data_IF_024775026550
#
_entry.id   IF_024775026550
#
_cell.length_a   1.000
_cell.length_b   1.000
_cell.length_c   1.000
_cell.angle_alpha   90.00
_cell.angle_beta   90.00
_cell.angle_gamma   90.00
#
_symmetry.space_group_name_H-M   'P 1'
#
loop_
_entity.id
_entity.type
_entity.pdbx_description
1 polymer ?
#
# COMPACT_ATOMS: atom_id res chain seq x y z
N UNK A 1 36.84 -31.29 17.60
CA UNK A 1 35.97 -30.49 17.64
C UNK A 1 34.92 -30.35 16.85
N UNK A 2 34.61 -30.45 15.73
CA UNK A 2 33.88 -30.01 14.25
C UNK A 2 32.51 -30.98 14.50
N UNK A 3 32.06 -32.15 15.27
CA UNK A 3 31.19 -32.99 15.17
C UNK A 3 30.36 -32.63 16.19
N UNK A 4 30.48 -31.83 17.12
CA UNK A 4 29.23 -30.94 18.26
C UNK A 4 28.80 -30.03 17.80
N UNK A 5 29.81 -28.92 16.77
CA UNK A 5 29.41 -28.28 16.33
C UNK A 5 28.03 -28.38 14.91
N UNK A 6 28.32 -29.53 14.54
CA UNK A 6 27.65 -29.68 13.52
C UNK A 6 25.96 -30.34 14.12
N UNK A 7 26.22 -30.63 15.58
CA UNK A 7 24.57 -31.03 15.97
C UNK A 7 24.52 -30.44 16.70
N UNK A 8 24.47 -29.11 17.36
CA UNK A 8 23.79 -27.96 17.67
C UNK A 8 23.41 -26.98 16.78
N UNK A 9 24.01 -26.65 15.25
CA UNK A 9 23.78 -26.00 14.42
C UNK A 9 22.12 -26.89 13.98
N UNK A 10 21.84 -28.52 13.91
CA UNK A 10 21.20 -29.08 13.48
C UNK A 10 20.00 -28.70 14.14
N UNK A 11 19.73 -28.85 15.27
CA UNK A 11 19.03 -29.27 16.66
C UNK A 11 18.94 -27.28 16.29
N UNK A 12 19.40 -26.47 16.50
CA UNK A 12 18.87 -24.85 16.59
C UNK A 12 18.17 -24.43 15.24
N UNK A 13 18.23 -25.69 13.86
CA UNK A 13 17.22 -25.49 12.86
C UNK A 13 16.31 -26.23 13.33
N UNK A 14 16.17 -27.17 13.94
CA UNK A 14 14.88 -28.09 13.88
C UNK A 14 13.84 -27.31 14.96
N UNK A 15 14.89 -26.84 16.06
CA UNK A 15 13.89 -25.84 16.49
C UNK A 15 13.07 -24.67 15.67
N UNK A 16 13.81 -23.68 15.10
CA UNK A 16 13.51 -23.01 14.64
C UNK A 16 12.27 -23.27 13.72
N UNK A 17 12.28 -24.30 13.07
CA UNK A 17 11.48 -25.21 12.17
C UNK A 17 10.05 -25.52 12.83
N UNK A 18 10.26 -25.59 14.09
CA UNK A 18 9.29 -26.36 15.17
C UNK A 18 8.25 -25.41 15.50
N UNK A 19 9.41 -23.99 16.05
CA UNK A 19 8.46 -22.87 16.13
C UNK A 19 8.04 -21.96 15.08
N UNK A 20 8.72 -22.01 13.27
CA UNK A 20 7.88 -21.81 12.36
C UNK A 20 5.79 -22.53 12.50
N UNK A 21 6.20 -23.52 12.53
CA UNK A 21 5.45 -24.79 12.36
C UNK A 21 4.19 -24.72 13.60
N UNK A 22 4.64 -24.05 14.78
CA UNK A 22 3.75 -23.81 15.74
C UNK A 22 2.96 -22.87 15.97
N UNK A 23 3.97 -21.39 14.90
CA UNK A 23 3.26 -20.32 14.98
C UNK A 23 2.42 -20.27 13.44
N UNK A 24 2.31 -21.00 12.66
CA UNK A 24 1.45 -21.11 11.67
C UNK A 24 -0.12 -21.79 12.40
N UNK A 25 0.25 -23.07 13.06
CA UNK A 25 -1.54 -23.60 13.48
C UNK A 25 -1.71 -23.01 14.52
N UNK A 26 -1.20 -22.12 15.37
CA UNK A 26 -1.63 -21.41 15.98
C UNK A 26 -2.52 -20.29 15.07
N UNK A 27 -2.00 -19.88 14.42
CA UNK A 27 -2.47 -18.62 13.69
C UNK A 27 -4.23 -19.13 12.85
N UNK A 28 -3.16 -20.63 11.99
CA UNK A 28 -4.71 -21.28 11.62
C UNK A 28 -5.91 -21.67 12.12
N UNK A 29 -5.48 -21.86 13.91
CA UNK A 29 -6.62 -21.94 14.79
C UNK A 29 -7.55 -20.57 14.95
N UNK A 30 -6.77 -19.37 14.92
CA UNK A 30 -7.30 -18.28 15.27
C UNK A 30 -7.92 -17.97 13.97
N UNK A 31 -7.51 -18.09 12.79
CA UNK A 31 -8.10 -18.00 11.57
C UNK A 31 -9.61 -18.67 11.61
N UNK A 32 -9.61 -19.92 11.82
CA UNK A 32 -11.03 -20.73 12.13
C UNK A 32 -12.07 -20.25 13.18
N UNK A 33 -11.50 -19.89 14.15
CA UNK A 33 -12.53 -19.41 14.91
C UNK A 33 -12.75 -17.71 14.24
N UNK A 34 -12.49 -17.60 13.55
CA UNK A 34 -12.65 -15.75 13.07
C UNK A 34 -11.97 -14.17 13.45
N UNK A 35 -11.01 -15.26 14.70
CA UNK A 35 -9.82 -14.37 15.35
C UNK A 35 -9.04 -13.67 14.49
N UNK A 36 -8.85 -12.84 13.49
CA UNK A 36 -7.80 -12.47 12.32
C UNK A 36 -7.03 -11.43 13.00
N UNK A 37 -7.03 -10.82 14.46
CA UNK A 37 -6.00 -10.09 14.89
C UNK A 37 -5.04 -10.72 15.12
N UNK A 38 -5.99 -12.52 16.14
CA UNK A 38 -4.75 -13.33 16.73
C UNK A 38 -3.93 -14.08 15.50
N UNK A 39 -4.56 -14.13 14.27
CA UNK A 39 -4.81 -15.08 13.18
C UNK A 39 -3.21 -14.08 12.78
N UNK A 40 -3.39 -12.83 12.37
CA UNK A 40 -2.19 -11.73 12.01
C UNK A 40 -1.30 -11.85 12.91
N UNK A 41 -1.47 -12.29 14.17
CA UNK A 41 -0.10 -11.72 15.26
C UNK A 41 0.43 -12.93 14.96
N UNK A 42 -0.17 -14.43 14.68
CA UNK A 42 0.39 -15.56 14.90
C UNK A 42 1.21 -15.80 13.53
N UNK A 43 0.59 -15.26 12.79
CA UNK A 43 1.28 -15.17 11.15
C UNK A 43 2.62 -14.36 11.00
N UNK A 44 2.79 -13.49 12.02
CA UNK A 44 3.76 -12.66 12.03
C UNK A 44 4.94 -12.86 12.85
N UNK A 45 4.74 -13.60 13.72
CA UNK A 45 5.48 -14.43 14.29
C UNK A 45 6.01 -15.71 14.00
N UNK A 46 5.43 -16.36 12.64
CA UNK A 46 5.82 -17.54 11.68
C UNK A 46 6.67 -16.87 10.99
N UNK A 47 6.73 -15.44 10.32
CA UNK A 47 7.31 -15.30 9.30
C UNK A 47 8.53 -14.75 10.10
N UNK A 48 8.79 -14.27 10.90
CA UNK A 48 9.98 -13.77 11.58
C UNK A 48 10.82 -14.87 12.06
N UNK A 49 10.42 -15.85 12.39
CA UNK A 49 11.49 -17.12 12.20
C UNK A 49 11.52 -17.98 10.95
N UNK A 50 10.69 -17.71 9.60
CA UNK A 50 10.41 -18.51 8.72
C UNK A 50 11.69 -19.13 7.77
N UNK A 51 12.18 -19.95 7.72
CA UNK A 51 13.43 -20.84 7.09
C UNK A 51 12.73 -21.45 5.55
N UNK A 52 11.88 -21.87 5.60
CA UNK A 52 11.28 -22.35 4.74
C UNK A 52 9.80 -22.14 4.21
N UNK A 53 9.20 -22.65 3.01
CA UNK A 53 8.02 -21.67 2.49
C UNK A 53 7.67 -20.69 2.88
N UNK A 54 8.62 -19.30 3.06
CA UNK A 54 8.80 -18.28 3.45
C UNK A 54 7.43 -17.58 2.91
N UNK A 55 7.03 -17.63 1.38
CA UNK A 55 5.75 -17.19 1.24
C UNK A 55 4.25 -17.30 2.39
N UNK A 56 4.02 -18.53 2.89
CA UNK A 56 3.12 -19.33 3.63
C UNK A 56 2.44 -18.14 4.76
N UNK A 57 3.63 -17.88 5.35
CA UNK A 57 3.10 -17.01 6.69
C UNK A 57 3.04 -15.59 5.90
N UNK A 58 3.41 -15.27 5.05
CA UNK A 58 3.33 -13.71 4.62
C UNK A 58 2.02 -13.58 4.28
N UNK A 59 1.44 -15.04 3.23
CA UNK A 59 0.24 -15.09 2.52
C UNK A 59 -0.84 -15.13 3.39
N UNK A 60 -0.71 -15.88 4.21
CA UNK A 60 -1.55 -16.66 5.23
C UNK A 60 -1.89 -14.57 6.44
N UNK A 61 -0.76 -14.02 6.65
CA UNK A 61 -1.04 -12.81 7.36
C UNK A 61 -2.06 -11.87 6.20
N UNK A 62 -1.15 -11.28 5.19
CA UNK A 62 -2.09 -11.02 4.05
C UNK A 62 -3.77 -11.40 3.56
N UNK A 63 -3.85 -12.76 4.00
CA UNK A 63 -5.23 -13.05 4.01
C UNK A 63 -5.87 -12.72 5.43
N UNK A 64 -5.21 -12.90 6.56
CA UNK A 64 -5.78 -12.26 8.02
C UNK A 64 -6.25 -10.45 8.10
N UNK A 65 -5.12 -9.98 7.49
CA UNK A 65 -5.33 -8.19 6.99
C UNK A 65 -6.14 -7.99 5.91
N UNK A 66 -6.46 -8.68 5.08
CA UNK A 66 -7.28 -8.40 4.20
C UNK A 66 -9.14 -8.76 5.11
N UNK A 67 -9.69 -9.60 6.05
CA UNK A 67 -10.68 -10.11 6.64
C UNK A 67 -10.42 -8.64 8.04
N UNK A 68 -9.73 -7.95 8.08
CA UNK A 68 -9.28 -6.67 9.10
C UNK A 68 -9.58 -5.75 8.23
N UNK A 69 -9.88 -5.63 6.64
CA UNK A 69 -10.56 -4.55 5.55
C UNK A 69 -8.46 -3.87 5.93
N UNK A 70 -7.44 -4.27 6.58
CA UNK A 70 -6.28 -3.42 6.04
C UNK A 70 -5.58 -3.66 4.65
N UNK A 71 -6.52 -3.01 3.58
CA UNK A 71 -6.17 -3.73 2.30
C UNK A 71 -4.99 -3.58 1.76
N UNK A 72 -4.41 -2.03 1.95
CA UNK A 72 -3.04 -1.91 1.97
C UNK A 72 -1.60 -2.78 2.50
N UNK A 73 -1.73 -3.16 3.82
CA UNK A 73 -1.17 -4.16 4.23
C UNK A 73 -1.25 -5.82 3.86
N UNK A 74 -2.28 -5.56 3.29
CA UNK A 74 -3.14 -6.96 2.64
C UNK A 74 -2.16 -7.13 1.18
N UNK A 75 -1.82 -6.12 0.31
CA UNK A 75 -1.84 -6.28 -0.98
C UNK A 75 0.17 -6.25 -0.63
N UNK A 76 0.92 -5.58 0.30
CA UNK A 76 2.50 -5.60 0.53
C UNK A 76 2.28 -6.92 0.94
N UNK A 77 1.73 -7.72 1.55
CA UNK A 77 1.42 -9.15 1.85
C UNK A 77 1.80 -9.84 0.70
N UNK A 78 0.51 -10.03 0.01
CA UNK A 78 0.54 -10.79 -1.07
C UNK A 78 1.77 -10.57 -2.43
N UNK A 79 2.04 -9.18 -2.62
CA UNK A 79 3.59 -8.91 -3.22
C UNK A 79 4.25 -9.59 -2.34
N UNK A 80 4.83 -9.48 -1.51
CA UNK A 80 6.05 -10.26 -0.87
C UNK A 80 6.00 -11.85 -1.35
N UNK A 81 4.47 -12.55 -0.85
CA UNK A 81 4.42 -13.40 -0.80
C UNK A 81 4.04 -13.92 -2.59
N UNK A 82 4.03 -13.31 -3.22
CA UNK A 82 4.25 -13.33 -5.08
C UNK A 82 5.64 -13.55 -4.85
N UNK A 83 6.78 -12.97 -4.43
CA UNK A 83 7.89 -12.84 -4.89
C UNK A 83 8.12 -14.27 -4.26
N UNK A 84 8.17 -14.94 -3.14
CA UNK A 84 8.98 -15.78 -2.90
C UNK A 84 7.88 -17.42 -3.35
N UNK A 85 6.93 -16.75 -3.53
CA UNK A 85 5.91 -18.47 -4.08
C UNK A 85 6.30 -18.88 -4.98
N UNK A 86 6.29 -20.65 -5.61
CA UNK A 86 6.82 -21.32 -6.28
C UNK A 86 5.66 -21.08 -7.06
N UNK A 87 6.04 -21.46 -8.85
CA UNK A 87 5.08 -21.31 -9.65
C UNK A 87 3.75 -21.81 -9.46
N UNK A 88 3.31 -22.97 -9.65
CA UNK A 88 2.19 -23.51 -8.90
C UNK A 88 1.22 -22.66 -8.07
N UNK A 89 1.81 -21.80 -6.70
CA UNK A 89 1.03 -21.21 -6.24
C UNK A 89 0.84 -19.73 -6.78
N UNK A 90 1.43 -18.70 -7.77
CA UNK A 90 1.57 -17.47 -8.57
C UNK A 90 -0.02 -17.56 -8.56
N UNK A 91 -0.86 -18.14 -9.06
CA UNK A 91 -1.99 -17.93 -9.46
C UNK A 91 -2.60 -17.18 -8.19
N UNK A 92 -3.46 -18.25 -7.39
CA UNK A 92 -3.92 -18.10 -5.79
C UNK A 92 -3.46 -16.67 -5.26
N UNK A 93 -1.92 -16.77 -4.81
CA UNK A 93 -1.22 -15.41 -4.37
C UNK A 93 -1.64 -13.95 -5.30
N UNK A 94 -1.68 -14.34 -6.32
CA UNK A 94 -1.93 -13.16 -7.31
C UNK A 94 -3.34 -13.03 -7.30
N UNK A 95 -3.74 -13.44 -7.15
CA UNK A 95 -5.73 -13.73 -7.24
C UNK A 95 -6.40 -12.21 -6.00
N UNK A 96 -5.67 -13.02 -4.89
CA UNK A 96 -5.27 -12.47 -3.88
C UNK A 96 -5.07 -11.40 -3.71
N UNK A 97 -3.56 -11.01 -4.08
CA UNK A 97 -3.39 -9.75 -4.19
C UNK A 97 -4.24 -8.60 -4.67
N UNK A 98 -4.90 -8.98 -5.86
CA UNK A 98 -5.75 -8.39 -6.77
C UNK A 98 -6.91 -7.96 -6.20
N UNK A 99 -7.24 -8.84 -4.95
CA UNK A 99 -8.69 -8.53 -4.77
C UNK A 99 -8.22 -7.38 -3.45
N UNK A 100 -7.04 -8.00 -3.22
CA UNK A 100 -6.74 -6.73 -1.68
C UNK A 100 -6.56 -4.98 -2.52
N UNK A 101 -6.18 -5.09 -3.52
CA UNK A 101 -5.72 -3.92 -4.58
C UNK A 101 -7.16 -3.34 -4.56
N UNK A 102 -8.05 -4.14 -5.37
CA UNK A 102 -9.39 -4.04 -5.60
C UNK A 102 -10.16 -3.42 -4.75
N UNK A 103 -10.12 -4.52 -3.69
CA UNK A 103 -11.37 -3.44 -1.81
C UNK A 103 -10.44 -2.02 -1.52
N UNK A 104 -9.32 -1.92 -1.73
CA UNK A 104 -8.19 -1.05 -1.52
C UNK A 104 -9.00 0.19 -2.53
N UNK A 105 -8.96 -0.38 -3.38
CA UNK A 105 -9.58 0.64 -4.88
C UNK A 105 -11.33 1.38 -4.51
N UNK A 106 -12.24 0.08 -4.03
CA UNK A 106 -13.17 0.45 -3.89
C UNK A 106 -13.52 1.06 -2.55
N UNK A 107 -13.25 0.94 -1.50
CA UNK A 107 -12.57 2.06 -0.27
C UNK A 107 -12.21 3.19 -0.36
N UNK A 108 -11.33 3.52 -1.44
CA UNK A 108 -10.96 4.84 -2.05
C UNK A 108 -11.88 5.62 -2.40
N UNK A 109 -12.69 4.59 -3.29
CA UNK A 109 -13.88 5.48 -4.55
C UNK A 109 -15.21 5.71 -3.47
N UNK A 110 -15.35 5.10 -2.31
CA UNK A 110 -16.25 5.12 -1.37
C UNK A 110 -15.93 6.66 -0.38
N UNK A 111 -14.51 6.88 -0.64
CA UNK A 111 -13.99 8.25 0.42
C UNK A 111 -13.81 9.21 -1.00
N UNK A 112 -14.19 8.87 -1.94
CA UNK A 112 -14.63 9.97 -2.82
C UNK A 112 -13.15 10.53 -3.31
N UNK A 113 -12.26 8.99 -3.24
CA UNK A 113 -10.72 9.84 -3.84
C UNK A 113 -10.47 8.37 -5.50
N UNK A 114 -11.24 9.26 -6.31
CA UNK A 114 -11.45 8.52 -7.55
C UNK A 114 -10.17 8.33 -7.69
N UNK A 115 -9.16 9.32 -8.67
CA UNK A 115 -7.85 9.16 -8.96
C UNK A 115 -6.70 7.92 -7.93
N UNK A 116 -7.16 7.63 -6.81
CA UNK A 116 -6.06 6.85 -5.75
C UNK A 116 -7.39 6.07 -5.94
N UNK A 117 -8.68 5.30 -6.54
CA UNK A 117 -8.46 4.54 -6.82
C UNK A 117 -8.73 4.31 -7.84
N UNK A 118 -8.74 4.59 -9.32
CA UNK A 118 -8.16 4.09 -10.92
C UNK A 118 -6.76 4.01 -10.49
N UNK A 119 -5.98 4.09 -9.54
CA UNK A 119 -4.38 3.63 -9.13
C UNK A 119 -4.71 2.39 -8.87
N UNK A 120 -5.47 2.33 -7.43
CA UNK A 120 -5.40 0.66 -7.30
C UNK A 120 -5.90 -0.03 -8.17
N UNK A 121 -6.99 0.17 -8.85
CA UNK A 121 -7.70 -0.98 -10.01
C UNK A 121 -6.56 -1.17 -11.25
N UNK A 122 -5.72 -0.06 -11.66
CA UNK A 122 -5.06 -0.85 -12.57
C UNK A 122 -3.66 -1.17 -12.09
N UNK A 123 -3.30 -1.25 -10.85
CA UNK A 123 -2.17 -1.80 -10.06
C UNK A 123 -3.01 -3.69 -10.25
N UNK A 124 -4.36 -3.45 -9.56
CA UNK A 124 -4.93 -4.84 -10.16
C UNK A 124 -4.83 -5.41 -11.37
N UNK A 125 -5.05 -4.95 -12.58
CA UNK A 125 -5.16 -5.14 -13.46
C UNK A 125 -3.77 -5.91 -13.97
N UNK A 126 -2.65 -5.05 -13.85
CA UNK A 126 -0.60 -5.59 -13.78
C UNK A 126 -0.97 -6.64 -13.36
N UNK A 127 -1.60 -6.74 -12.12
CA UNK A 127 -1.12 -8.05 -10.83
C UNK A 127 -1.65 -9.60 -11.87
N UNK A 128 -3.19 -8.84 -12.05
CA UNK A 128 -3.66 -10.07 -13.19
C UNK A 128 -3.24 -10.51 -14.30
N UNK A 129 -2.62 -9.35 -15.03
CA UNK A 129 -2.18 -10.00 -16.27
C UNK A 129 -0.33 -10.41 -16.43
N UNK A 130 -0.06 -10.12 -15.51
CA UNK A 130 1.48 -10.91 -15.04
C UNK A 130 1.01 -12.48 -14.63
N UNK A 131 -0.05 -13.00 -14.96
CA UNK A 131 -0.43 -14.21 -14.36
C UNK A 131 -1.29 -15.10 -14.85
N UNK A 132 -1.05 -16.39 -15.52
CA UNK A 132 -2.34 -17.15 -15.91
C UNK A 132 -3.02 -18.21 -14.42
N UNK A 133 -3.61 -18.82 -14.94
CA UNK A 133 -4.34 -19.18 -13.83
C UNK A 133 -5.10 -20.92 -14.58
N UNK A 134 -4.58 -22.28 -13.75
CA UNK A 134 -4.85 -23.47 -14.11
C UNK A 134 -6.75 -23.61 -14.11
N UNK A 135 -6.61 -24.60 -14.75
CA UNK A 135 -8.12 -25.37 -14.74
C UNK A 135 -8.35 -26.45 -13.68
N UNK A 136 -7.87 -25.88 -12.23
CA UNK A 136 -8.11 -26.13 -11.15
C UNK A 136 -9.16 -25.93 -10.02
N UNK A 137 -9.69 -27.00 -9.03
CA UNK A 137 -10.29 -26.48 -8.54
C UNK A 137 -10.38 -25.59 -7.55
N UNK A 138 -11.15 -24.00 -7.47
CA UNK A 138 -11.10 -22.87 -6.39
C UNK A 138 -11.53 -23.54 -5.13
N UNK A 139 -10.60 -22.91 -4.31
CA UNK A 139 -11.89 -22.43 -2.66
C UNK A 139 -12.82 -21.77 -2.99
N UNK A 140 -13.82 -22.05 -2.66
CA UNK A 140 -15.41 -21.57 -3.46
C UNK A 140 -16.29 -21.78 -3.97
N UNK A 141 -16.19 -22.73 -5.22
CA UNK A 141 -16.29 -23.76 -6.18
C UNK A 141 -15.58 -22.97 -7.55
N UNK A 142 -15.76 -23.36 -8.41
CA UNK A 142 -15.63 -23.07 -10.08
C UNK A 142 -14.19 -23.98 -10.02
N UNK A 143 -13.65 -23.22 -10.80
CA UNK A 143 -12.05 -23.35 -11.20
C UNK A 143 -11.02 -21.79 -10.68
N UNK A 144 -9.82 -22.21 -10.40
CA UNK A 144 -8.95 -20.88 -10.58
C UNK A 144 -8.76 -19.90 -12.12
N UNK A 145 -9.26 -21.03 -12.83
CA UNK A 145 -9.14 -19.76 -14.35
C UNK A 145 -10.67 -19.29 -14.72
N UNK A 146 -11.73 -19.70 -13.75
CA UNK A 146 -12.83 -19.16 -13.90
C UNK A 146 -12.82 -17.85 -12.78
N UNK A 147 -12.04 -18.50 -11.47
CA UNK A 147 -11.78 -17.03 -10.64
C UNK A 147 -11.13 -15.91 -11.33
N UNK A 148 -10.05 -15.86 -12.08
CA UNK A 148 -8.79 -15.30 -12.93
C UNK A 148 -9.92 -14.38 -14.04
N UNK A 149 -10.79 -15.12 -14.63
CA UNK A 149 -11.46 -14.35 -15.73
C UNK A 149 -12.38 -13.16 -15.32
N UNK A 150 -12.87 -13.90 -13.75
CA UNK A 150 -14.02 -13.17 -13.72
C UNK A 150 -13.16 -12.02 -12.84
N UNK A 151 -12.20 -12.16 -12.36
CA UNK A 151 -11.28 -10.60 -11.46
C UNK A 151 -11.20 -9.49 -12.41
N UNK A 152 -10.71 -10.14 -13.66
CA UNK A 152 -9.93 -9.33 -14.88
C UNK A 152 -11.37 -8.64 -15.13
N UNK A 153 -12.30 -9.14 -15.73
CA UNK A 153 -13.53 -8.69 -16.23
C UNK A 153 -14.36 -7.49 -14.99
N UNK A 154 -13.87 -7.74 -13.89
CA UNK A 154 -14.48 -7.03 -12.84
C UNK A 154 -13.59 -5.63 -12.78
N UNK A 155 -12.28 -6.18 -12.17
CA UNK A 155 -11.45 -4.82 -12.19
C UNK A 155 -11.54 -3.77 -13.40
N UNK A 156 -11.71 -4.96 -15.08
CA UNK A 156 -11.73 -3.98 -16.08
C UNK A 156 -13.00 -2.99 -16.14
N UNK A 157 -13.77 -3.82 -16.18
CA UNK A 157 -15.44 -2.66 -15.52
C UNK A 157 -14.66 -1.47 -14.67
N UNK A 158 -14.73 -2.02 -13.12
CA UNK A 158 -14.38 -0.76 -12.50
C UNK A 158 -13.51 0.37 -12.74
N UNK A 159 -12.31 -0.12 -13.79
CA UNK A 159 -11.61 1.45 -14.21
C UNK A 159 -11.83 1.82 -15.29
N UNK A 160 -12.53 1.55 -16.47
CA UNK A 160 -13.55 1.66 -16.87
C UNK A 160 -14.56 2.91 -16.67
N UNK A 161 -15.49 2.10 -15.35
CA UNK A 161 -16.48 2.96 -15.46
C UNK A 161 -15.61 4.07 -13.93
N UNK A 162 -14.49 4.28 -13.68
CA UNK A 162 -14.12 5.35 -12.68
C UNK A 162 -13.41 6.52 -13.59
N UNK A 163 -12.74 5.53 -14.84
CA UNK A 163 -12.72 6.45 -16.08
C UNK A 163 -13.15 7.87 -16.75
N UNK A 164 -14.51 7.08 -17.37
CA UNK A 164 -16.04 7.38 -17.81
C UNK A 164 -16.35 8.45 -16.72
N UNK A 165 -16.98 8.22 -15.29
CA UNK A 165 -17.39 9.27 -14.69
C UNK A 165 -16.31 10.09 -13.97
N UNK A 166 -15.14 9.90 -13.93
CA UNK A 166 -14.51 11.02 -13.67
C UNK A 166 -13.52 12.34 -14.79
N UNK A 167 -14.53 13.36 -14.31
CA UNK A 167 -13.69 14.48 -14.77
C UNK A 167 -12.71 15.05 -13.90
N UNK A 168 -11.50 15.43 -14.49
CA UNK A 168 -10.50 16.21 -13.73
C UNK A 168 -11.16 17.38 -12.84
N UNK A 169 -10.42 17.54 -11.64
CA UNK A 169 -11.00 18.77 -11.49
C UNK A 169 -10.34 19.54 -12.45
N UNK A 170 -10.68 20.69 -12.68
CA UNK A 170 -10.98 21.85 -13.70
C UNK A 170 -9.51 22.73 -13.45
N UNK A 171 -8.28 22.42 -14.35
CA UNK A 171 -7.26 22.73 -13.75
C UNK A 171 -7.05 24.60 -13.74
N UNK A 172 -7.27 25.14 -12.30
CA UNK A 172 -7.67 26.21 -12.38
C UNK A 172 -7.02 27.44 -12.60
N UNK A 173 -7.16 28.27 -13.26
CA UNK A 173 -6.83 29.24 -13.57
C UNK A 173 -5.78 28.53 -15.64
N UNK A 174 -6.38 29.06 -16.50
CA UNK A 174 -5.16 29.31 -17.94
C UNK A 174 -4.21 29.96 -17.22
N UNK A 175 -2.77 29.44 -17.95
CA UNK A 175 -1.84 30.03 -17.57
C UNK A 175 -1.79 31.75 -17.65
N UNK A 176 -2.63 32.22 -18.61
CA UNK A 176 -2.75 33.78 -18.80
C UNK A 176 -3.89 34.81 -17.57
N UNK A 177 -4.68 33.81 -16.78
CA UNK A 177 -5.48 34.32 -15.76
C UNK A 177 -4.67 34.27 -14.30
N UNK A 178 -3.59 33.39 -14.47
CA UNK A 178 -2.52 33.33 -13.49
C UNK A 178 -1.04 34.66 -13.41
N UNK A 179 -1.09 34.42 -14.93
CA UNK A 179 -0.33 35.75 -15.13
C UNK A 179 -0.86 36.83 -14.97
N UNK A 180 -1.97 37.17 -15.36
CA UNK A 180 -2.98 39.06 -14.65
C UNK A 180 -3.15 38.65 -13.23
N UNK A 181 -3.05 37.61 -12.36
CA UNK A 181 -3.14 38.53 -11.02
C UNK A 181 -2.04 38.21 -10.40
N UNK A 182 -1.47 37.79 -10.97
CA UNK A 182 0.34 37.87 -9.96
C UNK A 182 0.61 39.14 -10.98
N UNK A 183 0.85 39.50 -11.79
CA UNK A 183 1.30 41.08 -12.34
C UNK A 183 0.43 42.14 -11.17
N UNK A 184 -0.96 41.54 -11.49
CA UNK A 184 -1.50 42.66 -10.41
C UNK A 184 -1.17 42.67 -8.72
N UNK A 185 -0.76 41.83 -8.21
CA UNK A 185 -0.66 41.43 -6.92
C UNK A 185 1.24 42.49 -6.96
N UNK A 186 2.15 42.15 -7.94
CA UNK A 186 3.49 42.70 -8.55
C UNK A 186 3.08 44.41 -8.00
N UNK A 187 2.16 44.71 -8.99
CA UNK A 187 1.76 46.45 -8.98
C UNK A 187 1.48 46.78 -7.48
N UNK A 188 0.21 46.33 -7.29
CA UNK A 188 -0.39 46.33 -5.38
C UNK A 188 0.94 46.41 -4.52
N UNK A 189 2.33 44.99 -4.42
CA UNK A 189 3.19 45.24 -3.51
C UNK A 189 4.29 46.59 -3.84
N UNK A 190 4.37 47.13 -5.26
CA UNK A 190 5.28 48.27 -5.60
C UNK A 190 4.66 49.28 -5.24
N UNK A 191 3.06 49.61 -5.50
CA UNK A 191 2.48 51.02 -4.98
C UNK A 191 2.89 51.44 -3.59
N UNK A 192 2.41 50.22 -2.22
CA UNK A 192 2.57 49.95 -0.95
C UNK A 192 4.02 50.30 -0.52
N UNK A 193 4.94 49.56 -1.10
CA UNK A 193 6.28 49.95 -0.96
C UNK A 193 6.57 51.64 -1.53
N UNK A 194 6.22 52.14 -2.29
CA UNK A 194 6.41 53.39 -2.43
C UNK A 194 5.59 54.14 -1.25
N UNK A 195 4.36 54.13 -1.03
CA UNK A 195 3.41 54.55 -0.16
C UNK A 195 4.39 54.32 1.34
N UNK A 196 4.91 53.64 1.64
CA UNK A 196 5.88 53.10 3.08
C UNK A 196 6.68 54.01 2.72
N UNK A 197 7.64 54.13 1.32
CA UNK A 197 8.99 54.85 1.39
C UNK A 197 8.58 56.34 1.33
N UNK A 198 7.55 57.04 1.11
CA UNK A 198 6.60 58.85 1.20
C UNK A 198 6.46 58.63 2.94
N UNK A 199 6.28 57.64 3.12
CA UNK A 199 5.85 57.39 4.81
C UNK A 199 7.28 57.44 5.51
N UNK A 200 7.88 56.86 5.39
CA UNK A 200 9.08 56.21 5.50
C UNK A 200 10.74 57.79 5.90
N UNK A 201 9.86 58.96 4.89
CA UNK A 201 11.04 60.16 4.65
C UNK A 201 10.70 60.76 5.84
N UNK A 202 10.34 60.64 6.90
CA UNK A 202 9.61 61.50 8.13
C UNK A 202 10.31 61.27 9.59
N UNK A 203 11.30 60.44 9.45
CA UNK A 203 11.38 60.18 11.01
C UNK A 203 12.67 59.79 11.11
N UNK A 204 13.70 61.04 11.80
CA UNK A 204 15.03 61.31 12.04
C UNK A 204 15.61 59.64 12.44
N UNK A 205 16.97 59.66 12.98
CA UNK A 205 17.63 58.80 13.10
C UNK A 205 17.86 58.57 14.83
N UNK A 206 17.97 57.66 15.42
CA UNK A 206 17.94 57.19 16.65
C UNK A 206 18.80 56.48 16.83
N UNK A 207 19.78 56.89 17.67
CA UNK A 207 21.32 55.73 18.34
C UNK A 207 21.03 55.42 18.90
N UNK A 208 22.04 53.77 18.94
CA UNK A 208 22.95 53.24 20.04
C UNK A 208 21.80 52.44 20.62
N UNK A 209 22.09 50.92 20.81
CA UNK A 209 22.08 49.73 21.54
C UNK A 209 22.22 48.71 21.21
N UNK A 210 23.50 48.40 21.69
CA UNK A 210 24.45 47.17 22.11
C UNK A 210 23.70 45.81 22.52
N UNK A 211 23.30 44.58 22.19
CA UNK A 211 22.94 43.37 22.81
C UNK A 211 23.65 42.23 21.66
N UNK A 212 25.15 41.78 22.69
CA UNK A 212 25.07 40.52 22.66
C UNK A 212 24.42 39.31 22.34
N UNK A 213 24.93 38.77 21.30
CA UNK A 213 24.63 36.94 20.93
C UNK A 213 25.53 36.06 21.62
N UNK A 214 24.89 35.15 22.59
CA UNK A 214 25.43 34.41 23.38
C UNK A 214 25.31 32.92 22.07
N UNK A 215 26.32 32.36 21.86
CA UNK A 215 25.57 30.68 21.15
C UNK A 215 26.09 29.72 22.26
#
# INVERSE_FOLDING_TARGET
MLPGLISVSLLAAALVLALQLLYLRAGNTSWQERDNTGAELQYSRSMSVSMVNKWIPVHNRGVARFELQRWDAAADDFQQAASLAPAERQCTVRLNWSLALESGADALRDADDVPGALVRYTQAQVVLADTTCPNEPAPGGGTLADAWNEARQRVESKTSEGNANWTPPEKSTTSEERTDELDERAKQAQEERQRAEEQGSGSEPVDGGSGERNW
#
